data_IF_954732741428
#
_entry.id   IF_954732741428
#
_cell.length_a   1.000
_cell.length_b   1.000
_cell.length_c   1.000
_cell.angle_alpha   90.00
_cell.angle_beta   90.00
_cell.angle_gamma   90.00
#
_symmetry.space_group_name_H-M   'P 1'
#
loop_
_entity.id
_entity.type
_entity.pdbx_description
1 polymer ?
#
# COMPACT_ATOMS: atom_id res chain seq x y z
N UNK A 1 26.74 20.07 -4.03
CA UNK A 1 26.31 18.85 -4.68
C UNK A 1 24.42 19.45 -4.21
N UNK A 2 23.87 19.76 -5.01
CA UNK A 2 22.07 20.40 -4.69
C UNK A 2 21.56 18.91 -4.97
N UNK A 3 21.24 18.26 -3.49
CA UNK A 3 20.40 17.77 -3.39
C UNK A 3 18.70 18.29 -3.67
N UNK A 4 18.34 17.29 -4.87
CA UNK A 4 16.82 17.94 -5.21
C UNK A 4 15.76 17.96 -3.84
N UNK A 5 15.46 18.99 -3.69
CA UNK A 5 14.59 19.21 -2.83
C UNK A 5 13.65 18.23 -3.09
N UNK A 6 13.46 17.20 -1.80
CA UNK A 6 12.42 16.41 -1.99
C UNK A 6 10.94 17.33 -1.79
N UNK A 7 10.42 17.97 -2.46
CA UNK A 7 9.11 18.42 -2.84
C UNK A 7 8.11 17.31 -2.14
N UNK A 8 7.59 17.98 -1.16
CA UNK A 8 6.70 17.27 -0.56
C UNK A 8 5.30 16.98 -0.57
N UNK A 9 5.34 16.52 -2.14
CA UNK A 9 4.40 16.04 -3.09
C UNK A 9 3.33 15.16 -2.20
N UNK A 10 1.98 15.89 -2.22
CA UNK A 10 1.02 14.74 -1.64
C UNK A 10 0.61 13.91 -2.41
N UNK A 11 0.80 12.60 -2.12
CA UNK A 11 0.90 11.41 -2.86
C UNK A 11 1.88 10.55 -3.93
N UNK A 12 2.87 10.88 -3.05
CA UNK A 12 3.93 10.16 -3.63
C UNK A 12 4.25 8.77 -2.85
N UNK A 13 4.12 7.75 -3.49
CA UNK A 13 4.47 6.11 -3.07
C UNK A 13 5.76 6.23 -2.69
N UNK A 14 5.64 5.77 -1.01
CA UNK A 14 6.93 5.98 -0.62
C UNK A 14 7.39 4.28 -0.46
N UNK A 15 6.80 3.04 -1.26
CA UNK A 15 7.68 1.85 -0.86
C UNK A 15 9.39 1.69 -1.51
N UNK A 16 9.54 0.69 -0.37
CA UNK A 16 11.02 0.87 -0.43
C UNK A 16 11.47 0.66 -2.29
N UNK A 17 10.81 0.24 -3.25
CA UNK A 17 11.34 0.30 -4.18
C UNK A 17 11.33 1.53 -5.05
N UNK A 18 10.30 2.99 -4.80
CA UNK A 18 10.25 4.11 -4.75
C UNK A 18 11.24 4.72 -4.31
N UNK A 19 11.42 4.77 -2.74
CA UNK A 19 12.42 5.35 -2.48
C UNK A 19 14.08 5.06 -3.37
N UNK A 20 14.57 3.58 -3.49
CA UNK A 20 15.61 3.47 -3.76
C UNK A 20 15.59 3.89 -5.68
N UNK A 21 14.71 4.11 -6.25
CA UNK A 21 14.01 5.03 -7.52
C UNK A 21 14.44 6.42 -7.13
N UNK A 22 14.05 6.82 -6.02
CA UNK A 22 14.18 8.15 -6.05
C UNK A 22 15.72 8.84 -5.61
N UNK A 23 16.42 7.91 -4.79
CA UNK A 23 17.76 8.47 -4.51
C UNK A 23 18.49 8.15 -5.87
N UNK A 24 17.91 7.99 -6.93
CA UNK A 24 18.06 7.52 -8.65
C UNK A 24 18.16 8.92 -9.27
N UNK A 25 16.96 9.26 -9.32
CA UNK A 25 16.53 10.15 -10.27
C UNK A 25 15.02 10.98 -9.51
N UNK A 26 14.93 12.17 -10.42
CA UNK A 26 14.10 12.96 -10.17
C UNK A 26 12.21 11.72 -10.48
N UNK A 27 12.13 11.61 -9.48
CA UNK A 27 10.76 10.14 -9.21
C UNK A 27 9.45 10.93 -10.20
N UNK A 28 9.82 10.46 -11.20
CA UNK A 28 8.49 11.09 -12.08
C UNK A 28 7.01 10.25 -11.77
N UNK A 29 6.26 10.80 -11.14
CA UNK A 29 4.84 9.87 -11.11
C UNK A 29 5.01 8.93 -12.43
N UNK A 30 4.86 8.92 -13.30
CA UNK A 30 4.83 8.45 -14.33
C UNK A 30 5.65 6.55 -13.82
N UNK A 31 6.87 6.93 -13.87
CA UNK A 31 7.62 5.56 -13.27
C UNK A 31 7.27 4.80 -12.21
N UNK A 32 6.23 5.85 -11.08
CA UNK A 32 5.92 5.23 -9.92
C UNK A 32 5.00 4.13 -10.34
N UNK A 33 4.27 4.61 -11.26
CA UNK A 33 2.88 3.86 -12.06
C UNK A 33 3.20 2.82 -13.07
N UNK A 34 4.30 2.84 -12.96
CA UNK A 34 5.32 1.69 -14.27
C UNK A 34 5.58 0.94 -13.55
N UNK A 35 6.23 1.09 -12.13
CA UNK A 35 6.57 0.13 -11.06
C UNK A 35 5.94 -0.48 -10.65
N UNK A 36 4.22 -0.16 -10.28
CA UNK A 36 3.60 -0.36 -9.89
C UNK A 36 2.33 -1.58 -10.98
N UNK A 37 2.31 -1.07 -11.98
CA UNK A 37 2.08 -1.69 -12.90
C UNK A 37 2.61 -3.32 -13.34
N UNK A 38 4.30 -3.06 -13.02
CA UNK A 38 4.83 -3.97 -12.96
C UNK A 38 4.53 -4.85 -11.70
N UNK A 39 4.56 -4.75 -10.55
CA UNK A 39 4.35 -5.90 -9.71
C UNK A 39 2.84 -6.48 -10.03
N UNK A 40 1.82 -5.70 -10.01
CA UNK A 40 0.94 -6.41 -10.69
C UNK A 40 0.71 -7.45 -11.50
N UNK A 41 1.92 -7.24 -12.67
CA UNK A 41 1.93 -8.19 -13.53
C UNK A 41 2.70 -9.32 -13.17
N UNK A 42 3.52 -9.14 -12.56
CA UNK A 42 4.44 -10.29 -11.81
C UNK A 42 4.17 -11.05 -11.05
N UNK A 43 3.49 -10.18 -9.54
CA UNK A 43 3.25 -10.60 -8.59
C UNK A 43 1.62 -10.82 -8.16
N UNK A 44 0.96 -9.93 -9.35
CA UNK A 44 -0.34 -9.85 -8.95
C UNK A 44 -1.18 -8.42 -8.36
N UNK A 45 -0.34 -8.14 -7.34
CA UNK A 45 -0.59 -6.88 -6.34
C UNK A 45 0.56 -6.22 -6.27
N UNK A 46 0.34 -5.01 -6.17
CA UNK A 46 1.26 -3.71 -5.67
C UNK A 46 1.05 -3.42 -4.02
N UNK A 47 1.73 -3.32 -2.92
CA UNK A 47 2.15 -2.21 -1.85
C UNK A 47 2.44 -1.02 -1.93
N UNK A 48 1.77 -0.15 -1.39
CA UNK A 48 1.81 1.30 -1.84
C UNK A 48 2.18 1.49 -0.41
N UNK A 49 3.09 2.67 0.28
CA UNK A 49 3.27 2.74 1.47
C UNK A 49 3.29 4.20 1.33
N UNK A 50 2.88 5.31 2.28
CA UNK A 50 2.67 6.97 2.50
C UNK A 50 3.80 6.75 4.05
N UNK A 51 4.55 7.70 4.36
CA UNK A 51 5.17 8.09 5.21
C UNK A 51 4.56 8.96 5.73
N UNK A 52 4.17 9.29 7.39
CA UNK A 52 3.36 9.53 8.09
C UNK A 52 4.29 11.05 8.01
N UNK A 53 3.38 11.77 8.74
CA UNK A 53 3.82 13.60 8.68
C UNK A 53 3.42 13.96 10.12
N UNK A 54 3.92 14.92 10.89
CA UNK A 54 3.08 15.70 12.06
C UNK A 54 1.71 15.98 11.91
N UNK A 55 0.65 15.55 10.80
CA UNK A 55 -0.72 15.85 10.97
C UNK A 55 -1.30 13.87 10.56
N UNK A 56 -0.21 13.55 10.05
CA UNK A 56 -1.20 12.02 9.72
C UNK A 56 -0.03 10.99 9.90
N UNK A 57 -0.73 9.56 10.59
CA UNK A 57 -0.36 8.72 10.81
C UNK A 57 0.69 8.50 8.89
N UNK A 58 1.68 7.82 9.07
CA UNK A 58 2.11 6.53 7.85
C UNK A 58 1.01 5.83 7.71
N UNK A 59 0.88 5.28 6.19
CA UNK A 59 -0.29 4.22 6.02
C UNK A 59 0.17 3.52 4.88
N UNK A 60 -0.37 2.43 4.12
CA UNK A 60 -0.30 1.68 3.23
C UNK A 60 -1.22 1.08 2.72
N UNK A 61 -1.22 0.51 1.36
CA UNK A 61 -2.59 0.00 0.60
C UNK A 61 -1.99 -0.95 -0.75
N UNK A 62 -2.86 -1.30 -0.96
CA UNK A 62 -2.60 -2.79 -1.98
C UNK A 62 -3.47 -2.08 -3.71
N UNK A 63 -2.75 -2.21 -4.28
CA UNK A 63 -3.49 -1.96 -5.49
C UNK A 63 -3.21 -3.31 -6.47
N UNK A 64 -4.32 -3.65 -6.94
CA UNK A 64 -4.10 -4.89 -7.99
C UNK A 64 -4.87 -6.21 -8.19
N UNK A 65 -5.47 -6.64 -6.24
CA UNK A 65 -5.89 -7.37 -5.69
C UNK A 65 -7.12 -7.54 -6.31
N UNK A 66 -7.83 -6.66 -6.67
CA UNK A 66 -9.22 -7.19 -7.10
C UNK A 66 -9.42 -7.29 -8.62
N UNK A 67 -7.88 -6.89 -9.44
CA UNK A 67 -8.26 -7.32 -10.98
C UNK A 67 -7.70 -8.58 -10.91
N UNK A 68 -6.38 -9.09 -10.06
CA UNK A 68 -6.19 -9.87 -10.35
C UNK A 68 -6.32 -11.38 -9.30
N UNK A 69 -7.26 -11.26 -8.16
CA UNK A 69 -7.87 -12.37 -7.79
C UNK A 69 -9.42 -12.00 -7.12
N UNK A 70 -9.54 -10.34 -7.57
CA UNK A 70 -11.38 -10.25 -7.41
C UNK A 70 -11.05 -10.47 -5.83
N UNK A 71 -10.30 -10.06 -4.78
CA UNK A 71 -10.19 -9.98 -3.75
C UNK A 71 -10.03 -8.43 -3.58
N UNK A 72 -10.75 -7.63 -2.41
CA UNK A 72 -10.76 -6.53 -2.10
C UNK A 72 -9.35 -5.73 -1.54
N UNK A 73 -9.14 -4.74 -2.22
CA UNK A 73 -8.20 -3.86 -1.66
C UNK A 73 -7.74 -3.66 -0.33
N UNK A 74 -6.83 -3.38 0.28
CA UNK A 74 -6.59 -3.62 1.81
C UNK A 74 -5.71 -2.04 2.04
N UNK A 75 -5.97 -1.83 2.66
CA UNK A 75 -5.57 0.09 3.59
C UNK A 75 -5.23 -0.54 5.28
N UNK A 76 -3.85 -0.04 5.58
CA UNK A 76 -3.60 0.13 6.68
C UNK A 76 -2.88 1.31 7.40
N UNK A 77 -3.05 1.41 8.40
CA UNK A 77 -2.64 2.80 9.08
C UNK A 77 -1.75 2.62 10.55
N UNK A 78 -0.83 3.41 11.16
CA UNK A 78 -0.54 3.43 12.09
C UNK A 78 1.03 2.54 12.43
N UNK A 79 0.84 1.52 11.90
CA UNK A 79 2.37 1.14 12.19
C UNK A 79 3.43 1.48 11.37
N UNK A 80 4.85 0.62 11.61
CA UNK A 80 6.17 1.00 10.88
C UNK A 80 5.72 0.76 9.09
N UNK A 81 6.33 1.51 8.37
CA UNK A 81 5.81 1.01 7.14
C UNK A 81 6.00 -0.25 6.56
N UNK A 82 7.44 -0.70 6.92
CA UNK A 82 7.81 -1.67 6.38
C UNK A 82 7.06 -3.13 7.26
N UNK A 83 6.25 -2.91 8.36
CA UNK A 83 5.59 -3.70 9.18
C UNK A 83 4.55 -3.96 8.17
N UNK A 84 3.97 -2.88 7.94
CA UNK A 84 2.42 -2.66 7.03
C UNK A 84 2.54 -3.56 5.88
N UNK A 85 3.54 -3.08 4.87
CA UNK A 85 4.11 -3.55 4.01
C UNK A 85 4.06 -5.48 4.39
N UNK A 86 4.52 -6.18 5.29
CA UNK A 86 4.79 -7.54 5.12
C UNK A 86 3.48 -7.92 5.47
N UNK A 87 2.39 -7.32 6.06
CA UNK A 87 1.15 -7.46 6.97
C UNK A 87 0.49 -7.70 5.50
N UNK A 88 0.28 -6.38 4.58
CA UNK A 88 -0.35 -6.91 3.68
C UNK A 88 -0.37 -7.55 2.15
N UNK A 89 1.06 -7.78 2.14
CA UNK A 89 1.61 -8.41 1.31
C UNK A 89 1.03 -10.39 1.61
N UNK A 90 1.17 -10.86 3.09
CA UNK A 90 0.72 -12.14 3.98
C UNK A 90 -0.28 -12.09 3.63
N UNK A 91 -1.41 -10.93 3.52
CA UNK A 91 -3.25 -10.97 3.65
C UNK A 91 -3.18 -11.26 1.60
N UNK A 92 -2.61 -10.62 0.93
CA UNK A 92 -2.36 -10.70 -0.16
C UNK A 92 -1.71 -11.99 -0.88
N UNK A 93 -1.03 -13.05 0.01
CA UNK A 93 -1.21 -14.05 -0.52
C UNK A 93 -2.25 -15.38 -0.12
N UNK A 94 -2.36 -14.96 1.06
CA UNK A 94 -3.74 -15.87 1.33
C UNK A 94 -5.25 -15.62 0.06
N UNK A 95 -5.25 -13.98 0.15
CA UNK A 95 -6.68 -14.35 -1.24
C UNK A 95 -6.06 -14.90 -2.59
N UNK A 96 -4.72 -15.06 -3.05
CA UNK A 96 -4.04 -15.31 -3.80
C UNK A 96 -4.10 -16.76 -4.10
N UNK A 97 -4.27 -17.27 -2.45
CA UNK A 97 -4.62 -19.61 -2.34
C UNK A 97 -6.10 -19.27 -2.64
N UNK A 98 -6.60 -18.40 -2.22
CA UNK A 98 -8.10 -18.57 -2.30
C UNK A 98 -8.65 -18.50 -1.35
N UNK A 99 -8.59 -18.04 -0.44
CA UNK A 99 -8.72 -17.41 0.94
C UNK A 99 -9.34 -16.65 1.41
N UNK A 100 -10.57 -16.32 0.64
CA UNK A 100 -11.25 -15.30 0.63
C UNK A 100 -11.19 -14.60 2.08
N UNK A 101 -10.95 -12.71 2.16
CA UNK A 101 -10.96 -12.19 3.21
C UNK A 101 -12.45 -11.20 3.08
N UNK A 102 -13.29 -10.88 4.15
CA UNK A 102 -14.40 -10.32 4.23
C UNK A 102 -14.50 -9.41 5.26
N UNK A 103 -15.22 -8.53 5.41
CA UNK A 103 -15.40 -7.30 6.71
C UNK A 103 -15.87 -8.13 7.50
N UNK A 104 -15.65 -8.07 8.80
CA UNK A 104 -15.84 -9.06 10.07
C UNK A 104 -14.94 -10.62 10.50
N UNK A 105 -13.65 -10.22 9.41
CA UNK A 105 -13.10 -11.26 9.49
C UNK A 105 -11.73 -10.94 11.05
N UNK A 106 -11.62 -12.26 11.49
CA UNK A 106 -10.13 -11.73 12.19
C UNK A 106 -9.11 -12.32 11.63
N UNK A 107 -7.94 -12.09 11.02
CA UNK A 107 -6.68 -13.10 10.58
C UNK A 107 -5.76 -12.83 11.79
N UNK A 108 -4.97 -14.64 12.51
CA UNK A 108 -4.24 -14.53 12.92
C UNK A 108 -3.01 -14.87 12.39
N UNK A 109 -1.98 -15.07 13.38
CA UNK A 109 -0.64 -15.80 12.85
C UNK A 109 0.64 -14.59 11.62
N UNK A 110 -0.06 -13.86 11.25
CA UNK A 110 0.67 -12.44 10.61
C UNK A 110 1.38 -11.94 11.43
N UNK A 111 0.88 -11.38 12.80
CA UNK A 111 1.70 -10.44 13.67
C UNK A 111 1.52 -10.76 14.73
N UNK A 112 1.81 -10.47 16.31
CA UNK A 112 1.77 -10.93 17.19
C UNK A 112 0.46 -10.87 17.98
N UNK A 113 -0.34 -10.06 17.14
CA UNK A 113 -1.77 -9.19 17.39
C UNK A 113 -2.85 -9.83 16.45
N UNK A 114 -3.85 -10.03 16.66
CA UNK A 114 -4.95 -10.78 16.09
C UNK A 114 -5.77 -8.95 14.78
N UNK A 115 -5.60 -9.45 13.75
CA UNK A 115 -5.79 -8.21 13.14
C UNK A 115 -7.44 -8.73 12.46
N UNK A 116 -8.11 -7.09 13.03
CA UNK A 116 -9.90 -7.14 12.63
C UNK A 116 -9.62 -6.49 11.12
N UNK A 117 -10.73 -7.20 10.47
CA UNK A 117 -10.90 -6.64 8.73
C UNK A 117 -12.21 -5.60 9.24
N UNK A 118 -12.15 -4.55 8.56
CA UNK A 118 -13.06 -3.73 8.87
C UNK A 118 -13.13 -2.77 7.10
N UNK A 119 -14.69 -3.17 6.59
CA UNK A 119 -14.87 -1.74 5.73
C UNK A 119 -14.20 -0.11 5.74
N UNK A 120 -13.49 0.37 4.88
CA UNK A 120 -13.23 1.77 5.00
C UNK A 120 -14.46 1.90 5.13
N UNK A 121 -14.98 2.85 5.44
CA UNK A 121 -16.19 4.45 6.09
C UNK A 121 -15.56 5.15 4.37
N UNK A 122 -17.35 5.24 3.72
CA UNK A 122 -17.66 5.82 2.25
C UNK A 122 -16.85 7.00 2.52
N UNK A 123 -16.97 8.20 3.46
CA UNK A 123 -16.24 9.73 3.51
C UNK A 123 -14.91 9.02 3.13
N UNK A 124 -14.03 8.27 3.46
CA UNK A 124 -12.83 7.72 3.16
C UNK A 124 -12.37 7.34 1.53
N UNK A 125 -13.73 6.91 1.42
CA UNK A 125 -13.10 6.49 -0.58
C UNK A 125 -13.54 7.53 -1.14
N UNK A 126 -13.57 8.58 -0.88
CA UNK A 126 -14.43 9.77 -1.81
C UNK A 126 -12.92 11.15 -1.10
N UNK A 127 -12.43 10.44 -0.52
CA UNK A 127 -11.42 11.89 -0.36
C UNK A 127 -10.05 11.67 -0.93
N UNK A 128 -9.28 12.80 -1.21
CA UNK A 128 -8.14 12.87 -2.17
C UNK A 128 -7.17 11.18 -1.87
N UNK A 129 -7.46 10.85 -0.87
CA UNK A 129 -6.31 9.72 -0.33
C UNK A 129 -6.29 8.49 -1.15
N UNK A 130 -8.06 8.23 -1.66
CA UNK A 130 -8.13 7.25 -2.60
C UNK A 130 -8.35 7.10 -3.84
N UNK A 131 -8.56 8.62 -4.62
CA UNK A 131 -8.19 9.18 -5.31
C UNK A 131 -7.37 8.64 -6.55
N UNK A 132 -7.62 7.87 -7.17
CA UNK A 132 -6.57 7.11 -8.57
C UNK A 132 -6.86 8.17 -9.25
#
# INVERSE_FOLDING_TARGET
>A
MNQPRRSKGKGRCRCAECEALAERADLDPEACMQAVAEDIRTAGWSVSAVLGDEIAPPWAYTVGLWISHQGPELTMFGLPVEHMTVILNSIGERIANGAPIEAGDRIDGICPCSLAIRPVHESWRMTSMFAV
#
